data_IF_738903074010
#
_entry.id   IF_738903074010
#
_cell.length_a   1.000
_cell.length_b   1.000
_cell.length_c   1.000
_cell.angle_alpha   90.00
_cell.angle_beta   90.00
_cell.angle_gamma   90.00
#
_symmetry.space_group_name_H-M   'P 1'
#
loop_
_entity.id
_entity.type
_entity.pdbx_description
1 polymer ?
#
# COMPACT_ATOMS: atom_id res chain seq x y z
N UNK A 1 -7.52 -8.79 -47.34
CA UNK A 1 -6.34 -9.55 -46.54
C UNK A 1 -6.61 -8.95 -45.14
N UNK A 2 -7.93 -9.22 -44.17
CA UNK A 2 -7.59 -8.45 -43.13
C UNK A 2 -6.34 -9.53 -42.19
N UNK A 3 -5.49 -8.39 -41.84
CA UNK A 3 -4.37 -8.94 -40.86
C UNK A 3 -4.62 -8.21 -39.52
N UNK A 4 -5.44 -9.65 -39.44
CA UNK A 4 -5.30 -9.68 -37.32
C UNK A 4 -4.40 -9.50 -36.65
N UNK A 5 -3.97 -8.13 -36.14
CA UNK A 5 -2.70 -8.05 -35.00
C UNK A 5 -3.33 -9.03 -33.72
N UNK A 6 -2.81 -9.97 -33.76
CA UNK A 6 -2.99 -10.44 -32.38
C UNK A 6 -1.99 -9.91 -31.47
N UNK A 7 -2.74 -8.96 -30.43
CA UNK A 7 -2.14 -8.39 -29.11
C UNK A 7 -2.15 -9.43 -28.26
N UNK A 8 -0.56 -10.00 -28.03
CA UNK A 8 -0.16 -11.46 -27.14
C UNK A 8 -0.13 -10.77 -25.80
N UNK A 9 -0.98 -11.43 -25.20
CA UNK A 9 -1.17 -11.36 -23.69
C UNK A 9 0.18 -10.86 -23.39
N UNK A 10 1.00 -10.12 -22.59
CA UNK A 10 2.09 -9.92 -22.11
C UNK A 10 2.16 -10.46 -20.71
N UNK A 11 2.93 -11.75 -21.37
CA UNK A 11 3.39 -12.65 -20.01
C UNK A 11 4.25 -11.64 -19.06
N UNK A 12 3.68 -11.87 -17.89
CA UNK A 12 4.38 -11.14 -16.75
C UNK A 12 5.68 -11.67 -16.73
N UNK A 13 6.25 -12.44 -16.89
CA UNK A 13 7.48 -13.33 -17.21
C UNK A 13 9.09 -12.55 -17.44
N UNK A 14 8.23 -11.27 -18.01
CA UNK A 14 9.20 -10.18 -18.63
C UNK A 14 9.79 -9.43 -16.99
N UNK A 15 8.84 -9.29 -16.58
CA UNK A 15 9.11 -8.23 -15.25
C UNK A 15 9.79 -8.87 -14.00
N UNK A 16 10.44 -9.81 -13.92
CA UNK A 16 11.84 -10.71 -13.45
C UNK A 16 12.71 -10.14 -13.93
N UNK A 17 13.30 -8.84 -13.63
CA UNK A 17 15.09 -8.59 -13.91
C UNK A 17 15.49 -9.40 -12.80
N UNK A 18 16.73 -10.11 -13.06
CA UNK A 18 17.42 -10.98 -12.14
C UNK A 18 18.61 -10.34 -11.80
N UNK A 19 18.95 -8.73 -12.71
CA UNK A 19 19.40 -7.87 -13.06
C UNK A 19 19.30 -6.86 -12.16
N UNK A 20 19.89 -6.13 -11.44
CA UNK A 20 19.28 -4.60 -10.60
C UNK A 20 19.92 -3.48 -11.26
N UNK A 21 20.14 -3.70 -12.51
CA UNK A 21 20.72 -2.60 -13.58
C UNK A 21 19.84 -2.71 -14.75
N UNK A 22 18.90 -3.45 -14.57
CA UNK A 22 17.50 -3.45 -15.68
C UNK A 22 16.45 -2.39 -15.18
N UNK A 23 16.53 -2.17 -14.14
CA UNK A 23 15.14 -1.34 -13.59
C UNK A 23 15.17 0.21 -13.98
N UNK A 24 16.09 1.01 -14.74
CA UNK A 24 15.97 1.61 -15.76
C UNK A 24 14.63 1.39 -16.69
N UNK A 25 14.54 1.06 -16.98
CA UNK A 25 13.32 0.65 -17.99
C UNK A 25 11.71 0.30 -17.13
N UNK A 26 11.75 0.35 -16.27
CA UNK A 26 10.26 0.63 -15.89
C UNK A 26 9.67 2.16 -16.44
N UNK A 27 8.61 2.37 -17.25
CA UNK A 27 8.15 3.27 -17.28
C UNK A 27 8.02 4.11 -15.85
N UNK A 28 8.24 5.36 -16.14
CA UNK A 28 7.81 6.00 -14.86
C UNK A 28 6.68 6.70 -14.50
N UNK A 29 5.81 5.76 -14.98
CA UNK A 29 4.33 5.11 -14.40
C UNK A 29 3.85 3.56 -14.57
N UNK A 30 3.64 3.12 -13.64
CA UNK A 30 3.07 1.75 -13.18
C UNK A 30 1.38 1.70 -12.98
N UNK A 31 0.63 3.13 -13.47
CA UNK A 31 -0.87 3.99 -13.17
C UNK A 31 -2.14 2.69 -13.76
N UNK A 32 -2.20 2.17 -13.26
CA UNK A 32 -3.60 1.04 -13.47
C UNK A 32 -2.91 0.22 -14.11
N UNK A 33 -1.56 -0.44 -13.82
CA UNK A 33 -1.47 -2.01 -13.90
C UNK A 33 -1.97 -2.59 -13.07
N UNK A 34 -2.07 -3.87 -14.04
CA UNK A 34 -2.59 -4.96 -13.08
C UNK A 34 -0.97 -5.86 -12.67
N UNK A 35 -0.55 -5.87 -11.49
CA UNK A 35 0.85 -6.38 -10.65
C UNK A 35 0.80 -6.76 -9.69
N UNK A 36 -0.58 -7.72 -9.97
CA UNK A 36 -0.72 -8.26 -8.14
C UNK A 36 0.51 -10.02 -8.50
N UNK A 37 0.49 -10.23 -7.19
CA UNK A 37 1.52 -11.81 -6.83
C UNK A 37 3.06 -10.56 -7.53
N UNK A 38 3.19 -9.63 -8.13
CA UNK A 38 4.78 -9.14 -8.00
C UNK A 38 5.60 -9.08 -6.76
N UNK A 39 6.80 -9.12 -7.14
CA UNK A 39 8.03 -8.91 -6.15
C UNK A 39 8.62 -8.00 -6.17
N UNK A 40 8.82 -7.15 -5.28
CA UNK A 40 9.80 -5.63 -5.02
C UNK A 40 10.58 -5.87 -4.32
N UNK A 41 11.67 -6.77 -3.91
CA UNK A 41 12.73 -6.64 -3.09
C UNK A 41 14.05 -5.58 -3.50
N UNK A 42 14.19 -4.82 -2.01
CA UNK A 42 14.86 -3.91 -2.11
C UNK A 42 14.74 -2.54 -3.27
N UNK A 43 13.62 -2.67 -4.10
CA UNK A 43 13.34 -1.91 -4.81
C UNK A 43 13.25 -0.38 -5.01
N UNK A 44 13.24 0.82 -5.75
CA UNK A 44 12.99 1.98 -5.73
C UNK A 44 11.99 2.42 -6.72
N UNK A 45 11.10 2.38 -6.23
CA UNK A 45 10.02 3.44 -7.07
C UNK A 45 9.46 4.81 -6.06
N UNK A 46 10.63 4.99 -6.10
CA UNK A 46 10.49 6.66 -5.13
C UNK A 46 9.90 7.50 -6.34
N UNK A 47 9.25 8.26 -6.03
CA UNK A 47 8.25 9.52 -6.99
C UNK A 47 8.02 8.74 -8.21
N UNK A 48 7.67 7.47 -7.94
CA UNK A 48 6.74 6.86 -9.55
C UNK A 48 5.32 7.24 -9.57
N UNK A 49 4.40 7.22 -10.57
CA UNK A 49 2.82 7.11 -10.19
C UNK A 49 2.79 5.66 -10.15
N UNK A 50 2.35 5.30 -9.04
CA UNK A 50 1.43 3.99 -8.89
C UNK A 50 0.14 3.98 -8.65
N UNK A 51 -1.08 5.41 -9.05
CA UNK A 51 -2.43 5.60 -8.77
C UNK A 51 -2.80 4.21 -9.53
N UNK A 52 -4.08 4.12 -8.71
CA UNK A 52 -4.90 3.16 -9.57
C UNK A 52 -4.36 1.41 -9.76
N UNK A 53 -3.10 1.16 -9.44
CA UNK A 53 -2.42 -0.03 -9.69
C UNK A 53 -3.02 -1.65 -8.98
N UNK A 54 -3.08 -2.32 -9.07
CA UNK A 54 -3.88 -3.67 -8.70
C UNK A 54 -2.25 -4.21 -8.14
N UNK A 55 -1.92 -4.28 -6.74
CA UNK A 55 -0.69 -4.82 -6.16
C UNK A 55 -1.36 -6.05 -5.06
N UNK A 56 -2.40 -6.55 -5.54
CA UNK A 56 -3.16 -7.72 -4.84
C UNK A 56 -2.27 -8.65 -4.32
N UNK A 57 -1.83 -8.52 -3.48
CA UNK A 57 -1.04 -9.60 -2.52
C UNK A 57 0.86 -9.68 -3.09
N UNK A 58 1.04 -8.43 -3.49
CA UNK A 58 2.53 -8.20 -4.04
C UNK A 58 3.34 -8.17 -3.14
N UNK A 59 4.54 -8.36 -3.38
CA UNK A 59 5.64 -8.28 -1.79
C UNK A 59 6.53 -7.12 -1.80
N UNK A 60 6.58 -6.29 -1.25
CA UNK A 60 7.38 -5.21 -1.01
C UNK A 60 8.29 -5.16 0.64
N UNK A 61 9.46 -6.24 0.10
CA UNK A 61 10.68 -5.90 1.10
C UNK A 61 11.45 -4.94 1.17
N UNK A 62 11.50 -4.33 1.88
CA UNK A 62 12.74 -3.44 2.41
C UNK A 62 12.77 -2.32 1.10
N UNK A 63 11.90 -2.20 0.51
CA UNK A 63 11.60 -1.00 -0.34
C UNK A 63 11.18 0.17 -0.62
N UNK A 64 11.81 1.51 -1.36
CA UNK A 64 11.16 2.68 -1.10
C UNK A 64 10.17 3.03 -2.34
N UNK A 65 9.15 3.68 -1.48
CA UNK A 65 7.72 4.26 -2.25
C UNK A 65 7.46 5.83 -1.92
N UNK A 66 8.59 6.16 -1.38
CA UNK A 66 8.96 7.57 -0.74
C UNK A 66 8.72 8.54 -1.95
N UNK A 67 7.27 9.13 -1.53
CA UNK A 67 6.79 10.75 -2.73
C UNK A 67 6.32 9.86 -3.84
N UNK A 68 5.81 8.35 -3.78
CA UNK A 68 5.22 7.89 -4.46
C UNK A 68 3.28 8.12 -4.76
N UNK A 69 3.32 8.33 -5.97
CA UNK A 69 1.30 8.33 -5.64
C UNK A 69 1.39 7.00 -6.01
N UNK A 70 0.58 6.54 -5.24
CA UNK A 70 -0.65 5.21 -4.95
C UNK A 70 -1.94 5.50 -5.09
N UNK A 71 -2.66 6.75 -4.74
CA UNK A 71 -3.71 6.98 -5.02
C UNK A 71 -5.01 6.11 -5.25
N UNK A 72 -5.97 5.42 -5.09
CA UNK A 72 -6.81 4.41 -5.34
C UNK A 72 -6.14 3.37 -5.61
N UNK A 73 -5.09 3.16 -5.48
CA UNK A 73 -4.06 1.72 -5.47
C UNK A 73 -5.05 0.50 -4.91
N UNK A 74 -5.07 -0.64 -5.49
CA UNK A 74 -5.24 -1.93 -4.95
C UNK A 74 -4.35 -2.60 -3.80
N UNK A 75 -4.09 -2.47 -2.99
CA UNK A 75 -2.76 -3.08 -2.05
C UNK A 75 -3.32 -3.99 -1.15
N UNK A 76 -5.05 -4.71 -1.48
CA UNK A 76 -5.45 -5.64 -0.51
C UNK A 76 -4.31 -6.97 -0.27
N UNK A 77 -3.86 -7.57 1.16
CA UNK A 77 -3.18 -8.72 1.22
C UNK A 77 -1.74 -8.01 1.15
N UNK A 78 -0.94 -7.03 0.86
CA UNK A 78 0.27 -6.95 0.53
C UNK A 78 1.00 -7.21 1.40
N UNK A 79 2.70 -7.65 1.37
CA UNK A 79 3.32 -7.74 2.30
C UNK A 79 4.47 -6.82 1.89
N UNK A 80 4.17 -5.94 2.98
CA UNK A 80 5.22 -4.30 2.72
C UNK A 80 6.13 -4.10 4.01
N UNK A 81 7.10 -5.29 4.34
CA UNK A 81 7.59 -4.98 5.42
C UNK A 81 9.20 -3.94 5.28
N UNK A 82 9.64 -3.58 6.09
CA UNK A 82 10.53 -2.54 6.53
C UNK A 82 10.59 -1.64 4.94
N UNK A 83 9.30 -1.35 4.61
CA UNK A 83 9.22 -0.73 3.32
C UNK A 83 8.85 1.01 3.88
N UNK A 84 9.29 1.92 2.79
CA UNK A 84 9.20 3.18 2.94
C UNK A 84 8.46 3.79 1.89
N UNK A 85 7.16 4.70 2.53
CA UNK A 85 6.07 5.18 2.29
C UNK A 85 6.42 6.61 2.55
N UNK A 86 7.60 7.19 2.86
CA UNK A 86 7.22 9.05 3.63
C UNK A 86 7.53 9.48 2.44
N UNK A 87 6.26 10.43 2.91
CA UNK A 87 5.33 11.20 1.93
C UNK A 87 4.90 10.81 0.55
N UNK A 88 4.23 9.34 0.46
CA UNK A 88 3.65 8.82 -0.07
C UNK A 88 2.53 9.31 -0.32
N UNK A 89 1.60 9.51 -1.15
CA UNK A 89 -0.13 9.39 -1.38
C UNK A 89 -1.18 8.41 -1.55
N UNK A 90 -1.13 7.67 -0.22
CA UNK A 90 -2.07 6.89 -0.17
C UNK A 90 -3.44 7.35 0.01
N UNK A 91 -4.13 8.37 -0.69
CA UNK A 91 -5.38 8.40 -0.90
C UNK A 91 -6.27 7.47 -1.56
N UNK A 92 -7.49 6.82 -0.80
CA UNK A 92 -7.83 6.31 -0.96
C UNK A 92 -7.63 4.56 -1.50
N UNK A 93 -6.27 4.33 -0.96
CA UNK A 93 -5.84 3.20 -0.86
C UNK A 93 -6.12 2.23 -0.28
N UNK A 94 -6.53 0.95 -1.01
CA UNK A 94 -6.92 -0.13 -0.25
C UNK A 94 -5.83 -0.77 0.28
N UNK A 95 -5.66 -0.80 1.86
CA UNK A 95 -4.44 -1.72 2.66
C UNK A 95 -5.07 -2.69 3.41
N UNK A 96 -6.31 -3.56 3.08
CA UNK A 96 -7.49 -4.69 3.50
C UNK A 96 -6.27 -5.97 3.65
N UNK A 97 -6.50 -6.31 5.18
CA UNK A 97 -5.06 -7.32 5.64
C UNK A 97 -3.63 -7.21 4.81
N UNK A 98 -3.50 -5.79 4.89
CA UNK A 98 -1.92 -5.88 4.38
C UNK A 98 -0.86 -5.58 5.56
N UNK A 99 0.21 -6.36 5.61
CA UNK A 99 1.13 -6.82 6.54
C UNK A 99 2.37 -6.03 5.96
N UNK A 100 2.66 -3.99 7.32
CA UNK A 100 2.89 -3.64 7.04
C UNK A 100 4.02 -3.42 8.22
N UNK A 101 4.13 -4.01 9.04
CA UNK A 101 5.35 -4.02 9.67
C UNK A 101 6.73 -3.66 9.56
N UNK A 102 7.08 -2.76 10.55
CA UNK A 102 8.39 -2.05 10.22
C UNK A 102 8.39 -1.00 8.91
N UNK A 103 7.50 -1.15 8.34
CA UNK A 103 6.95 0.54 7.52
C UNK A 103 7.41 1.17 8.21
N UNK A 104 7.72 2.71 7.00
CA UNK A 104 7.72 4.12 7.81
C UNK A 104 6.63 4.87 7.11
N UNK A 105 6.12 5.64 7.48
CA UNK A 105 5.21 6.73 6.97
C UNK A 105 5.00 7.84 7.62
N UNK A 106 5.88 8.22 7.50
CA UNK A 106 6.13 9.92 7.72
C UNK A 106 5.70 11.08 6.78
N UNK A 107 4.70 11.84 7.02
CA UNK A 107 4.34 12.45 6.03
C UNK A 107 3.35 12.14 5.24
N UNK A 108 3.09 10.78 4.91
CA UNK A 108 1.83 10.09 4.04
C UNK A 108 0.71 11.06 3.90
N UNK A 109 -0.49 10.93 3.37
CA UNK A 109 -1.93 11.53 2.99
C UNK A 109 -1.91 9.81 2.45
N UNK A 110 -3.68 10.14 3.86
CA UNK A 110 -4.31 8.67 3.80
C UNK A 110 -5.67 9.03 3.81
N UNK A 111 -5.99 10.21 3.18
CA UNK A 111 -7.47 10.41 3.18
C UNK A 111 -8.46 9.22 2.44
N UNK A 112 -9.57 8.64 2.96
CA UNK A 112 -10.29 7.88 2.46
C UNK A 112 -9.69 6.16 2.22
N UNK A 113 -8.59 6.06 2.88
CA UNK A 113 -7.69 5.11 2.95
C UNK A 113 -7.88 4.08 3.89
N UNK A 114 -8.45 2.88 3.28
CA UNK A 114 -9.11 1.48 4.33
C UNK A 114 -7.22 0.50 4.55
N UNK A 115 -7.60 0.47 5.93
CA UNK A 115 -6.72 -0.27 6.80
C UNK A 115 -7.16 -1.56 7.43
N UNK A 116 -8.50 -1.72 6.70
CA UNK A 116 -9.25 -2.86 8.03
C UNK A 116 -8.38 -4.19 7.80
N UNK A 117 -8.04 -4.77 8.70
CA UNK A 117 -7.68 -5.82 9.19
C UNK A 117 -6.17 -5.94 9.08
N UNK A 118 -5.52 -4.86 8.39
CA UNK A 118 -3.88 -4.49 8.20
C UNK A 118 -2.57 -4.73 9.53
N UNK A 119 -1.35 -5.12 9.49
CA UNK A 119 -1.13 -5.81 10.53
C UNK A 119 0.01 -4.47 10.73
N UNK A 120 0.17 -3.59 11.79
CA UNK A 120 0.75 -2.41 12.10
C UNK A 120 1.48 -2.83 13.12
N UNK A 121 2.46 -2.23 13.34
CA UNK A 121 3.51 -2.16 15.10
C UNK A 121 2.38 -0.96 15.37
N UNK A 122 2.55 -0.87 16.82
CA UNK A 122 1.81 0.29 17.99
C UNK A 122 2.08 1.81 17.77
N UNK A 123 3.55 2.04 17.55
CA UNK A 123 4.18 2.97 16.96
C UNK A 123 3.65 3.44 15.54
N UNK A 124 3.09 2.86 14.53
CA UNK A 124 2.69 3.03 13.21
C UNK A 124 1.65 3.14 13.60
N UNK A 125 0.55 2.92 13.95
CA UNK A 125 -0.79 2.78 14.21
C UNK A 125 -0.87 4.25 15.18
N UNK A 126 -0.57 4.53 16.17
CA UNK A 126 -0.31 5.56 16.70
C UNK A 126 0.12 7.00 15.78
N UNK A 127 1.04 7.11 15.01
CA UNK A 127 1.09 8.06 14.08
C UNK A 127 0.14 7.65 13.32
N UNK A 128 -0.21 7.27 12.30
CA UNK A 128 -1.78 7.19 11.27
C UNK A 128 -2.46 8.39 12.36
N UNK A 129 -2.88 7.24 12.96
CA UNK A 129 -4.08 8.20 13.81
C UNK A 129 -3.77 9.60 14.40
N UNK A 130 -2.71 10.15 14.26
CA UNK A 130 -2.66 11.37 13.95
C UNK A 130 -3.35 12.54 13.24
N UNK A 131 -2.95 11.71 12.27
CA UNK A 131 -3.87 12.09 10.85
C UNK A 131 -4.89 11.75 10.29
N UNK A 132 -5.41 10.51 10.19
CA UNK A 132 -6.81 9.85 10.10
C UNK A 132 -7.54 10.44 10.61
N UNK A 133 -8.71 10.91 9.23
CA UNK A 133 -9.80 10.99 10.03
C UNK A 133 -10.80 10.45 9.03
N UNK A 134 -12.21 10.37 9.52
CA UNK A 134 -13.47 9.59 9.47
C UNK A 134 -13.31 7.74 9.12
N UNK A 135 -13.62 7.60 8.15
CA UNK A 135 -13.66 5.92 7.76
C UNK A 135 -12.16 5.34 7.73
N UNK A 136 -10.95 6.02 7.44
CA UNK A 136 -9.62 5.86 7.78
C UNK A 136 -9.43 5.43 9.40
N UNK A 137 -10.10 6.56 9.92
CA UNK A 137 -9.48 6.82 11.25
C UNK A 137 -10.26 5.61 12.02
N UNK A 138 -11.61 4.78 11.30
CA UNK A 138 -12.24 3.73 11.72
C UNK A 138 -11.77 2.33 11.22
N UNK A 139 -10.99 2.07 10.44
CA UNK A 139 -10.46 0.98 9.78
C UNK A 139 -8.72 0.77 10.56
N UNK A 140 -8.05 1.69 10.80
CA UNK A 140 -6.98 1.76 11.38
C UNK A 140 -7.47 1.57 13.28
N UNK A 141 -8.75 1.84 13.85
CA UNK A 141 -9.05 1.42 15.10
C UNK A 141 -8.84 2.44 15.88
N UNK A 142 -8.58 4.00 15.34
CA UNK A 142 -8.32 5.10 16.35
C UNK A 142 -9.63 5.20 17.22
N UNK A 143 -9.19 5.48 18.44
CA UNK A 143 -10.09 5.97 19.53
C UNK A 143 -10.51 7.17 19.28
N UNK A 144 -11.84 7.66 18.99
CA UNK A 144 -11.85 9.43 19.35
C UNK A 144 -12.47 9.70 20.66
N UNK A 145 -12.00 8.67 22.02
CA UNK A 145 -12.24 9.59 23.16
C UNK A 145 -10.68 10.01 23.86
N UNK A 146 -11.21 11.11 23.60
CA UNK A 146 -9.84 12.27 24.47
C UNK A 146 -9.06 11.67 25.05
N UNK A 147 -7.61 12.04 24.51
CA UNK A 147 -6.13 12.14 25.12
C UNK A 147 -5.63 10.79 25.50
N UNK A 148 -5.98 9.93 24.82
CA UNK A 148 -5.29 8.68 25.13
C UNK A 148 -5.56 7.24 23.93
N UNK A 149 -4.44 7.28 22.90
CA UNK A 149 -4.62 6.03 22.28
C UNK A 149 -4.62 4.70 23.11
N UNK A 150 -5.72 3.87 23.38
CA UNK A 150 -6.00 2.82 23.11
C UNK A 150 -6.32 1.69 21.95
N UNK A 151 -5.22 0.71 21.70
CA UNK A 151 -4.90 0.20 20.47
C UNK A 151 -6.25 -0.91 20.77
N UNK A 152 -7.07 -1.16 19.69
CA UNK A 152 -7.79 -2.05 19.78
C UNK A 152 -7.51 -3.79 19.73
N UNK A 153 -8.16 -4.10 20.83
CA UNK A 153 -7.12 -5.58 21.31
C UNK A 153 -7.69 -6.19 20.25
N UNK A 154 -7.99 -7.34 18.97
CA UNK A 154 -7.77 -8.60 18.63
C UNK A 154 -8.85 -8.96 18.99
N UNK A 155 -10.18 -8.80 18.93
CA UNK A 155 -11.13 -9.95 19.57
C UNK A 155 -12.38 -9.06 20.52
N UNK A 156 -12.69 -7.58 20.78
CA UNK A 156 -13.77 -7.41 21.38
C UNK A 156 -14.69 -6.96 19.97
N UNK A 157 -15.59 -7.49 20.04
CA UNK A 157 -16.96 -6.89 18.87
C UNK A 157 -17.31 -5.27 19.81
N UNK A 158 -17.07 -4.31 18.93
CA UNK A 158 -17.58 -3.25 19.02
C UNK A 158 -19.31 -3.30 19.83
N UNK A 159 -19.58 -3.27 21.19
CA UNK A 159 -21.17 -3.62 21.42
C UNK A 159 -21.60 -1.74 21.76
N UNK A 160 -22.49 -1.40 20.81
CA UNK A 160 -23.24 0.16 20.95
C UNK A 160 -24.42 -0.22 21.59
N UNK A 161 -24.47 -0.51 23.24
CA UNK A 161 -25.62 -0.41 23.69
C UNK A 161 -25.40 -0.41 25.38
N UNK A 162 -25.91 0.35 25.83
CA UNK A 162 -26.31 0.84 27.08
C UNK A 162 -25.67 2.11 27.56
#
# INVERSE_FOLDING_TARGET
VLLILSISPFSVSALYPSDPSSVEALDDSLHGQDLQNTEYVKYDLSGKDLGEANFTGAYFSVSSLKNSDLSGANMTNVIAYATRFDNANLSNVNLTGAELLKSVFDGVTIDGADFTDAVLDRSQQKKLCEVATGKTADSLGCSTRGAGYVPATKGQGFNPGT
#
